data_IF_469692046399
#
_entry.id   IF_469692046399
#
_cell.length_a   1.000
_cell.length_b   1.000
_cell.length_c   1.000
_cell.angle_alpha   90.00
_cell.angle_beta   90.00
_cell.angle_gamma   90.00
#
_symmetry.space_group_name_H-M   'P 1'
#
loop_
_entity.id
_entity.type
_entity.pdbx_description
1 polymer ?
#
# COMPACT_ATOMS: atom_id res chain seq x y z
N UNK A 1 -19.46 8.58 3.20
CA UNK A 1 -18.60 8.14 2.33
C UNK A 1 -16.83 8.55 2.84
N UNK A 2 -16.93 9.64 3.92
CA UNK A 2 -15.56 10.21 4.29
C UNK A 2 -14.68 9.04 4.89
N UNK A 3 -15.72 9.18 6.18
CA UNK A 3 -15.35 7.45 6.79
C UNK A 3 -14.76 6.53 6.43
N UNK A 4 -15.48 5.69 5.11
CA UNK A 4 -14.96 4.62 4.22
C UNK A 4 -13.91 4.83 3.47
N UNK A 5 -13.87 6.32 2.80
CA UNK A 5 -12.37 6.12 2.04
C UNK A 5 -10.93 7.08 3.23
N UNK A 6 -11.22 7.17 4.32
CA UNK A 6 -10.25 7.44 5.45
C UNK A 6 -9.78 6.27 6.07
N UNK A 7 -10.60 5.01 6.28
CA UNK A 7 -10.26 3.93 6.41
C UNK A 7 -9.63 3.37 5.91
N UNK A 8 -9.78 2.98 4.56
CA UNK A 8 -9.07 2.39 3.47
C UNK A 8 -7.89 2.67 2.91
N UNK A 9 -7.94 4.34 3.38
CA UNK A 9 -6.62 4.90 3.15
C UNK A 9 -5.32 4.40 3.89
N UNK A 10 -6.07 4.30 5.59
CA UNK A 10 -5.18 3.53 6.43
C UNK A 10 -4.47 2.73 6.52
N UNK A 11 -5.98 1.46 5.84
CA UNK A 11 -5.65 0.01 5.49
C UNK A 11 -4.85 -0.62 4.62
N UNK A 12 -4.69 0.20 3.61
CA UNK A 12 -3.64 0.08 2.40
C UNK A 12 -2.47 0.55 3.13
N UNK A 13 -2.40 1.68 3.65
CA UNK A 13 -0.97 2.01 4.34
C UNK A 13 -0.34 1.09 4.72
N UNK A 14 -1.12 0.42 5.74
CA UNK A 14 -0.60 -0.33 6.94
C UNK A 14 -0.29 -2.11 6.18
N UNK A 15 -0.96 -2.30 4.73
CA UNK A 15 -0.58 -3.10 3.99
C UNK A 15 0.84 -2.94 3.41
N UNK A 16 0.88 -1.51 2.72
CA UNK A 16 2.41 -1.27 1.97
C UNK A 16 3.24 -1.63 3.06
N UNK A 17 3.35 -1.16 4.45
CA UNK A 17 4.54 -1.38 5.48
C UNK A 17 4.76 -3.06 5.22
N UNK A 18 3.61 -3.56 5.90
CA UNK A 18 3.67 -5.00 5.98
C UNK A 18 4.50 -5.59 4.75
N UNK A 19 4.16 -5.72 3.41
CA UNK A 19 4.79 -5.97 2.09
C UNK A 19 6.01 -5.57 2.36
N UNK A 20 6.58 -3.98 2.78
CA UNK A 20 7.98 -3.67 2.83
C UNK A 20 8.71 -4.87 3.63
N UNK A 21 7.66 -4.70 4.91
CA UNK A 21 8.80 -5.72 5.66
C UNK A 21 9.08 -7.07 5.22
N UNK A 22 7.88 -7.32 4.59
CA UNK A 22 8.15 -8.80 4.23
C UNK A 22 9.26 -8.96 2.83
N UNK A 23 8.92 -8.08 2.05
CA UNK A 23 10.25 -7.74 0.97
C UNK A 23 11.37 -7.84 1.40
N UNK A 24 12.05 -7.11 2.57
CA UNK A 24 13.32 -7.19 3.47
C UNK A 24 13.72 -8.48 3.96
N UNK A 25 12.49 -9.44 4.95
CA UNK A 25 12.40 -10.82 5.17
C UNK A 25 12.95 -11.26 3.94
N UNK A 26 12.56 -11.38 3.06
CA UNK A 26 12.86 -11.80 2.00
C UNK A 26 13.91 -11.71 0.90
N UNK A 27 14.68 -10.42 0.87
CA UNK A 27 16.11 -10.03 0.58
C UNK A 27 16.98 -10.77 1.52
N UNK A 28 16.30 -10.72 2.74
CA UNK A 28 17.60 -11.44 3.91
C UNK A 28 17.85 -12.69 3.67
N UNK A 29 16.75 -13.50 3.03
CA UNK A 29 16.61 -14.97 3.09
C UNK A 29 17.34 -15.44 1.42
N UNK A 30 17.77 -14.80 0.66
CA UNK A 30 18.29 -14.38 -0.45
C UNK A 30 17.06 -14.58 -1.82
N UNK A 31 15.91 -14.38 -1.32
CA UNK A 31 14.78 -15.22 -2.45
C UNK A 31 14.37 -13.89 -3.10
N UNK A 32 15.52 -12.94 -3.98
CA UNK A 32 15.16 -11.52 -4.56
C UNK A 32 14.20 -11.39 -5.55
N UNK A 33 13.42 -12.60 -5.61
CA UNK A 33 12.62 -12.76 -6.86
C UNK A 33 11.16 -11.97 -6.04
N UNK A 34 11.11 -12.87 -4.62
CA UNK A 34 9.91 -12.64 -3.82
C UNK A 34 10.10 -11.29 -3.58
N UNK A 35 11.39 -10.86 -3.15
CA UNK A 35 11.48 -9.29 -2.30
C UNK A 35 11.19 -8.34 -3.48
N UNK A 36 11.43 -8.55 -4.76
CA UNK A 36 11.05 -7.85 -6.08
C UNK A 36 9.07 -8.15 -5.72
N UNK A 37 8.38 -8.66 -5.95
CA UNK A 37 7.07 -9.56 -6.24
C UNK A 37 6.70 -8.52 -4.80
N UNK A 38 6.89 -8.74 -3.99
CA UNK A 38 6.60 -7.39 -2.62
C UNK A 38 6.39 -6.75 -2.34
N UNK A 39 7.56 -5.73 -3.08
CA UNK A 39 7.81 -4.57 -3.57
C UNK A 39 6.68 -3.98 -4.46
N UNK A 40 7.03 -4.59 -5.36
CA UNK A 40 5.53 -4.57 -6.52
C UNK A 40 4.26 -4.49 -6.25
N UNK A 41 4.03 -5.23 -4.98
CA UNK A 41 2.63 -5.14 -4.37
C UNK A 41 2.43 -3.55 -3.46
N UNK A 42 3.92 -3.66 -3.10
CA UNK A 42 3.64 -2.66 -1.89
C UNK A 42 3.36 -0.96 -3.05
N UNK A 43 3.89 -1.26 -4.03
CA UNK A 43 4.12 -0.12 -4.54
C UNK A 43 2.74 -0.14 -5.24
N UNK A 44 2.19 -1.12 -5.57
CA UNK A 44 0.46 -1.31 -5.97
C UNK A 44 -0.26 -0.79 -4.97
N UNK A 45 -0.39 -0.99 -4.02
CA UNK A 45 -1.49 -0.27 -2.83
C UNK A 45 -1.21 0.86 -2.47
N UNK A 46 0.64 1.63 -2.47
CA UNK A 46 0.56 3.06 -2.76
C UNK A 46 -0.43 3.53 -3.75
N UNK A 47 -0.54 3.61 -5.04
CA UNK A 47 -1.18 3.47 -6.05
C UNK A 47 -2.30 3.57 -5.82
N UNK A 48 -3.33 2.69 -5.22
CA UNK A 48 -4.27 2.67 -4.97
C UNK A 48 -4.67 4.03 -3.99
N UNK A 49 -3.58 4.52 -3.06
CA UNK A 49 -4.42 5.43 -1.92
C UNK A 49 -3.97 6.36 -2.69
N UNK A 50 -3.73 6.62 -3.84
CA UNK A 50 -3.67 7.91 -4.41
C UNK A 50 -5.07 7.76 -5.04
N UNK A 51 -5.64 7.04 -5.48
CA UNK A 51 -7.25 7.15 -6.27
C UNK A 51 -8.18 7.29 -4.44
N UNK A 52 -7.85 6.85 -4.13
CA UNK A 52 -8.52 6.91 -2.42
C UNK A 52 -8.38 8.78 -2.07
N UNK A 53 -7.47 9.12 -2.43
CA UNK A 53 -7.08 10.85 -1.86
C UNK A 53 -8.09 11.60 -2.98
N UNK A 54 -7.26 11.11 -4.15
CA UNK A 54 -8.18 11.78 -5.36
C UNK A 54 -10.17 11.99 -5.51
N UNK A 55 -10.86 10.89 -4.74
CA UNK A 55 -11.87 10.32 -4.07
C UNK A 55 -12.32 11.13 -2.85
N UNK A 56 -11.24 11.73 -1.77
CA UNK A 56 -11.73 12.05 -0.97
C UNK A 56 -11.67 13.14 -1.10
N UNK A 57 -11.04 13.96 -2.25
CA UNK A 57 -10.91 15.36 -2.29
C UNK A 57 -12.37 15.95 -3.30
N UNK A 58 -12.99 15.00 -3.90
CA UNK A 58 -14.16 15.42 -4.27
C UNK A 58 -15.16 15.67 -3.25
N UNK A 59 -15.67 15.29 -1.86
CA UNK A 59 -15.82 15.09 -0.72
C UNK A 59 -16.08 16.22 0.02
N UNK A 60 -14.61 16.90 -0.27
CA UNK A 60 -14.55 18.29 0.80
C UNK A 60 -14.89 19.87 0.18
N UNK A 61 -16.27 19.39 -0.54
CA UNK A 61 -17.02 20.65 -0.71
C UNK A 61 -18.44 20.83 0.12
#
# INVERSE_FOLDING_TARGET
MSKLLEHWLKHNSDHVQTYREWGQKAKDAGLNDMAVILEDIAAASSALNQKFEAASSLLKK
#
